data_IF_640420750880
#
_entry.id   IF_640420750880
#
_cell.length_a   1.000
_cell.length_b   1.000
_cell.length_c   1.000
_cell.angle_alpha   90.00
_cell.angle_beta   90.00
_cell.angle_gamma   90.00
#
_symmetry.space_group_name_H-M   'P 1'
#
loop_
_entity.id
_entity.type
_entity.pdbx_description
1 polymer ?
#
# COMPACT_ATOMS: atom_id res chain seq x y z
N UNK A 1 -9.84 8.23 13.03
CA UNK A 1 -8.96 8.58 11.46
C UNK A 1 -9.19 9.13 10.35
N UNK A 2 -9.23 10.41 9.81
CA UNK A 2 -9.91 10.40 8.90
C UNK A 2 -9.51 9.92 7.55
N UNK A 3 -10.31 9.85 6.28
CA UNK A 3 -9.82 9.31 5.06
C UNK A 3 -8.60 9.50 4.40
N UNK A 4 -8.28 11.06 4.27
CA UNK A 4 -7.11 11.37 4.00
C UNK A 4 -5.96 10.79 5.13
N UNK A 5 -6.18 10.67 5.90
CA UNK A 5 -4.97 10.58 7.43
C UNK A 5 -4.82 8.73 6.87
N UNK A 6 -6.07 7.98 6.29
CA UNK A 6 -5.38 6.83 5.98
C UNK A 6 -4.72 6.71 4.46
N UNK A 7 -4.83 7.74 3.63
CA UNK A 7 -3.93 7.24 2.45
C UNK A 7 -2.76 8.02 2.55
N UNK A 8 -2.85 9.19 3.57
CA UNK A 8 -1.07 9.50 3.84
C UNK A 8 -0.44 8.82 4.58
N UNK A 9 -0.81 8.15 5.38
CA UNK A 9 0.08 7.04 5.92
C UNK A 9 0.35 5.73 4.92
N UNK A 10 -0.85 4.97 4.36
CA UNK A 10 -0.35 4.21 3.06
C UNK A 10 1.10 4.57 2.53
N UNK A 11 0.66 5.76 2.11
CA UNK A 11 1.89 6.45 0.85
C UNK A 11 3.25 6.38 1.50
N UNK A 12 3.14 6.69 2.65
CA UNK A 12 4.90 7.12 3.80
C UNK A 12 5.64 5.85 3.66
N UNK A 13 4.44 4.29 4.18
CA UNK A 13 4.80 3.09 4.14
C UNK A 13 5.49 2.33 2.79
N UNK A 14 4.42 2.48 2.13
CA UNK A 14 5.01 2.19 0.45
C UNK A 14 6.48 2.78 0.35
N UNK A 15 6.34 4.68 0.60
CA UNK A 15 7.71 4.70 0.29
C UNK A 15 9.00 4.48 0.55
N UNK A 16 8.56 3.96 2.91
CA UNK A 16 9.82 4.17 3.52
C UNK A 16 10.17 2.51 3.23
N UNK A 17 9.34 1.43 2.76
CA UNK A 17 9.82 0.52 1.73
C UNK A 17 10.68 0.32 0.96
N UNK A 18 10.35 0.93 -0.17
CA UNK A 18 10.65 1.18 -1.30
C UNK A 18 12.73 1.79 -1.40
N UNK A 19 12.18 2.62 -0.44
CA UNK A 19 13.61 3.33 -0.14
C UNK A 19 15.30 2.48 0.11
N UNK A 20 14.40 1.17 0.61
CA UNK A 20 15.77 0.05 1.17
C UNK A 20 15.94 -0.96 -0.14
N UNK A 21 16.79 -0.09 -1.21
CA UNK A 21 18.22 -0.76 -1.96
C UNK A 21 17.33 -1.54 -2.89
N UNK A 22 15.98 -2.62 -2.80
CA UNK A 22 15.83 -3.62 -3.60
C UNK A 22 14.19 -3.53 -3.89
N UNK A 23 13.59 -3.06 -4.79
CA UNK A 23 12.34 -2.37 -5.21
C UNK A 23 11.33 -3.70 -4.17
N UNK A 24 11.01 -3.13 -3.10
CA UNK A 24 10.30 -3.66 -2.08
C UNK A 24 8.73 -3.82 -2.53
N UNK A 25 8.44 -4.84 -3.15
CA UNK A 25 6.95 -5.01 -3.15
C UNK A 25 5.97 -5.14 -2.15
N UNK A 26 5.36 -3.93 -1.66
CA UNK A 26 4.37 -4.22 -0.93
C UNK A 26 3.20 -4.81 -0.95
N UNK A 27 3.10 -5.38 -0.12
CA UNK A 27 1.84 -6.42 -0.31
C UNK A 27 0.51 -5.86 0.48
N UNK A 28 -0.42 -5.73 0.04
CA UNK A 28 -1.50 -5.30 0.44
C UNK A 28 -1.99 -5.89 2.05
N UNK A 29 -1.49 -7.10 2.18
CA UNK A 29 -1.85 -7.50 3.47
C UNK A 29 -0.65 -6.26 4.55
N UNK A 30 0.78 -6.40 4.21
CA UNK A 30 1.28 -5.80 5.12
C UNK A 30 0.37 -4.28 5.57
N UNK A 31 0.03 -3.24 4.24
CA UNK A 31 -0.69 -1.88 4.16
C UNK A 31 -1.60 -2.46 5.32
N UNK A 32 -2.60 -3.77 5.14
CA UNK A 32 -3.40 -3.36 6.14
C UNK A 32 -2.69 -4.03 7.50
N UNK A 33 -2.22 -4.53 7.95
CA UNK A 33 -1.74 -4.89 9.32
C UNK A 33 -1.14 -3.46 9.97
N UNK A 34 -0.57 -2.88 8.78
CA UNK A 34 0.04 -1.53 9.77
C UNK A 34 -0.19 -0.21 9.99
N UNK A 35 -1.98 -0.46 9.49
CA UNK A 35 -2.53 0.75 9.54
C UNK A 35 -4.07 -0.05 10.29
N UNK A 36 -3.73 -1.04 10.90
CA UNK A 36 -5.15 -1.79 11.78
C UNK A 36 -6.52 -1.45 10.68
N UNK A 37 -6.46 -1.99 9.00
CA UNK A 37 -7.58 -1.91 8.69
C UNK A 37 -7.93 -3.17 8.02
N UNK A 38 -8.47 -3.45 7.51
CA UNK A 38 -9.13 -4.48 6.44
C UNK A 38 -8.41 -4.40 5.46
N UNK A 39 -7.99 -5.74 4.61
CA UNK A 39 -7.49 -6.01 3.26
C UNK A 39 -8.10 -5.30 1.81
N UNK A 40 -9.41 -5.11 2.08
CA UNK A 40 -10.22 -4.74 1.36
C UNK A 40 -9.92 -3.00 1.13
N UNK A 41 -10.28 -2.52 2.51
CA UNK A 41 -10.15 -1.34 2.75
C UNK A 41 -8.59 -0.36 2.52
N UNK A 42 -7.32 -1.20 2.45
CA UNK A 42 -6.01 -1.21 1.82
C UNK A 42 -6.08 -1.00 0.68
N UNK A 43 -6.74 -2.29 -0.03
CA UNK A 43 -6.26 -2.09 -1.49
C UNK A 43 -7.37 -0.86 -2.04
N UNK A 44 -8.42 -0.52 -1.77
CA UNK A 44 -9.20 0.95 -1.79
C UNK A 44 -8.55 2.24 -1.86
N UNK A 45 -7.92 1.94 -0.91
CA UNK A 45 -6.44 3.02 -0.50
C UNK A 45 -5.25 3.32 -1.28
N UNK A 46 -4.95 1.97 -1.47
CA UNK A 46 -3.54 1.79 -2.78
C UNK A 46 -4.12 1.96 -3.98
N UNK A 47 -5.64 1.52 -4.54
CA UNK A 47 -5.68 2.04 -5.75
C UNK A 47 -5.97 3.55 -6.00
N UNK A 48 -6.58 4.03 -4.77
CA UNK A 48 -6.95 5.63 -5.32
C UNK A 48 -5.82 6.99 -4.99
N UNK A 49 -4.24 5.91 -4.63
CA UNK A 49 -3.65 6.56 -4.94
C UNK A 49 -2.38 6.81 -6.10
N UNK A 50 -2.55 7.74 -6.47
CA UNK A 50 -1.71 8.32 -7.61
C UNK A 50 -0.05 8.41 -7.86
N UNK A 51 0.09 8.15 -6.74
CA UNK A 51 1.83 7.90 -6.70
C UNK A 51 2.42 6.46 -6.02
N UNK A 52 1.26 5.24 -6.33
CA UNK A 52 1.72 4.13 -6.18
C UNK A 52 1.32 2.90 -7.89
N UNK A 53 2.22 2.51 -8.14
CA UNK A 53 1.92 1.65 -8.89
C UNK A 53 1.64 0.00 -8.66
N UNK A 54 0.61 -0.57 -9.29
CA UNK A 54 -0.01 -1.64 -9.54
C UNK A 54 0.86 -2.95 -10.11
N UNK A 55 1.05 -4.35 -10.00
CA UNK A 55 1.13 -5.32 -11.25
C UNK A 55 0.40 -6.06 -10.08
N UNK A 56 -0.60 -7.08 -11.25
CA UNK A 56 -0.84 -8.71 -10.27
C UNK A 56 -0.12 -9.44 -10.68
N UNK A 57 0.45 -10.35 -9.58
CA UNK A 57 1.08 -11.37 -10.48
C UNK A 57 0.49 -12.63 -9.81
N UNK A 58 0.15 -13.36 -10.29
CA UNK A 58 -0.67 -14.92 -9.75
C UNK A 58 -1.67 -14.61 -9.19
N UNK A 59 -2.64 -13.39 -9.23
CA UNK A 59 -4.14 -13.04 -8.68
C UNK A 59 -3.56 -12.15 -7.14
N UNK A 60 -2.40 -11.80 -6.99
CA UNK A 60 -1.75 -11.08 -6.35
C UNK A 60 -1.05 -10.07 -6.76
N UNK A 61 -1.95 -8.56 -6.29
CA UNK A 61 -1.51 -7.13 -6.34
C UNK A 61 -0.16 -6.88 -5.59
N UNK A 62 0.57 -6.27 -6.39
CA UNK A 62 1.65 -5.82 -5.61
C UNK A 62 1.84 -4.40 -5.90
N UNK A 63 2.43 -3.82 -4.95
CA UNK A 63 2.75 -2.17 -5.02
C UNK A 63 4.49 -1.63 -4.81
N UNK A 64 4.46 -0.77 -5.68
CA UNK A 64 5.69 -0.09 -5.21
C UNK A 64 5.33 1.81 -5.79
#
# INVERSE_FOLDING_TARGET
MSESDVVQKARQFVKMETNQVYEPVVFTSEVADELGISKDEACDALKASSHVNEKEVGGISVWW
#
